data_IF_319491513735
#
_entry.id   IF_319491513735
#
_cell.length_a   1.000
_cell.length_b   1.000
_cell.length_c   1.000
_cell.angle_alpha   90.00
_cell.angle_beta   90.00
_cell.angle_gamma   90.00
#
_symmetry.space_group_name_H-M   'P 1'
#
loop_
_entity.id
_entity.type
_entity.pdbx_description
1 polymer ?
#
# COMPACT_ATOMS: atom_id res chain seq x y z
N UNK A 1 -12.97 -1.85 9.59
CA UNK A 1 -12.34 -1.46 8.55
C UNK A 1 -11.19 -1.20 8.32
N UNK A 2 -10.16 -1.93 7.65
CA UNK A 2 -8.48 -1.95 7.97
C UNK A 2 -8.42 0.09 7.18
N UNK A 3 -7.81 0.36 8.07
CA UNK A 3 -7.42 1.74 7.88
C UNK A 3 -6.18 2.46 6.46
N UNK A 4 -5.49 1.54 6.03
CA UNK A 4 -5.21 1.62 4.96
C UNK A 4 -5.10 0.33 4.16
N UNK A 5 -5.25 0.39 3.13
CA UNK A 5 -5.61 -0.75 2.21
C UNK A 5 -4.48 -1.33 1.12
N UNK A 6 -4.60 -2.47 0.62
CA UNK A 6 -3.55 -2.48 -0.35
C UNK A 6 -4.34 -3.67 -1.57
N UNK A 7 -4.50 -3.59 -2.92
CA UNK A 7 -4.63 -4.15 -4.21
C UNK A 7 -3.20 -4.68 -4.46
N UNK A 8 -3.23 -5.72 -4.57
CA UNK A 8 -1.79 -6.23 -5.90
C UNK A 8 -2.32 -7.00 -6.75
N UNK A 9 -2.35 -6.52 -8.24
CA UNK A 9 -2.80 -7.31 -9.30
C UNK A 9 -1.77 -7.88 -9.98
N UNK A 10 -1.97 -9.77 -10.14
CA UNK A 10 -0.92 -10.56 -10.22
C UNK A 10 -1.26 -10.65 -11.69
N UNK A 11 -0.64 -10.74 -12.53
CA UNK A 11 -0.50 -11.28 -14.14
C UNK A 11 0.69 -11.41 -14.69
N UNK A 12 0.95 -12.97 -15.30
CA UNK A 12 2.11 -13.12 -16.49
C UNK A 12 2.86 -11.78 -16.89
N UNK A 13 1.95 -11.51 -17.57
CA UNK A 13 2.65 -10.10 -18.01
C UNK A 13 1.87 -9.02 -18.45
N UNK A 14 2.50 -8.26 -18.16
CA UNK A 14 1.74 -6.86 -18.47
C UNK A 14 2.41 -5.81 -19.39
N UNK A 15 1.55 -4.41 -19.57
CA UNK A 15 1.99 -3.53 -20.51
C UNK A 15 1.18 -2.12 -20.32
N UNK A 16 1.99 -1.39 -19.58
CA UNK A 16 1.47 0.11 -19.13
C UNK A 16 1.10 0.84 -20.82
N UNK A 17 0.97 0.23 -22.15
CA UNK A 17 1.30 0.97 -23.09
C UNK A 17 0.72 0.07 -23.97
N UNK A 18 -0.40 -1.26 -23.24
CA UNK A 18 -1.64 -1.91 -23.93
C UNK A 18 -2.63 -1.25 -24.28
N UNK A 19 -2.64 0.30 -24.40
CA UNK A 19 -4.05 0.96 -25.38
C UNK A 19 -5.45 1.47 -24.69
N UNK A 20 -5.40 0.60 -22.65
CA UNK A 20 -6.13 0.91 -22.35
C UNK A 20 -6.36 1.93 -21.45
N UNK A 21 -7.94 2.19 -21.00
CA UNK A 21 -7.83 3.96 -20.63
C UNK A 21 -7.51 4.18 -19.09
N UNK A 22 -7.87 3.11 -18.76
CA UNK A 22 -7.44 2.53 -16.86
C UNK A 22 -5.84 2.61 -16.66
N UNK A 23 -5.44 1.51 -17.57
CA UNK A 23 -4.14 1.71 -17.22
C UNK A 23 -3.06 3.05 -18.18
N UNK A 24 -3.44 3.74 -19.03
CA UNK A 24 -3.29 5.41 -19.04
C UNK A 24 -3.37 5.60 -17.60
N UNK A 25 -4.03 5.56 -17.00
CA UNK A 25 -4.99 6.02 -16.00
C UNK A 25 -3.47 5.96 -14.84
N UNK A 26 -3.97 5.15 -14.48
CA UNK A 26 -2.58 4.21 -13.82
C UNK A 26 -1.34 4.45 -14.01
N UNK A 27 -0.97 4.44 -15.28
CA UNK A 27 0.27 4.92 -15.83
C UNK A 27 1.01 6.16 -15.65
N UNK A 28 -0.04 7.44 -15.34
CA UNK A 28 0.40 8.71 -15.39
C UNK A 28 1.06 9.23 -13.81
N UNK A 29 0.53 8.48 -12.71
CA UNK A 29 0.56 8.44 -11.30
C UNK A 29 1.79 7.37 -11.18
N UNK A 30 2.01 6.49 -11.65
CA UNK A 30 2.41 4.77 -11.42
C UNK A 30 3.93 5.10 -11.12
N UNK A 31 4.87 4.62 -10.13
CA UNK A 31 5.74 4.50 -10.08
C UNK A 31 6.68 3.01 -10.50
N UNK A 32 7.10 2.95 -11.77
CA UNK A 32 7.65 1.95 -12.32
C UNK A 32 8.90 1.31 -11.29
N UNK A 33 9.26 0.35 -11.40
CA UNK A 33 10.97 -0.28 -11.09
C UNK A 33 11.20 -0.62 -12.44
N UNK A 34 12.41 -0.36 -12.90
CA UNK A 34 12.73 -0.48 -14.10
C UNK A 34 13.73 -1.91 -14.45
N UNK A 35 14.41 -1.90 -13.07
CA UNK A 35 14.94 -3.46 -13.12
C UNK A 35 14.39 -4.45 -11.78
N UNK A 36 13.35 -4.77 -12.93
CA UNK A 36 12.57 -5.79 -11.84
C UNK A 36 12.74 -7.74 -12.03
N UNK A 37 13.04 -7.88 -11.14
CA UNK A 37 13.77 -9.63 -11.29
C UNK A 37 12.34 -10.07 -9.92
N UNK A 38 11.53 -10.68 -11.61
CA UNK A 38 10.12 -11.56 -11.07
C UNK A 38 10.25 -12.75 -10.27
N UNK A 39 9.35 -13.17 -9.70
CA UNK A 39 9.30 -14.45 -8.28
C UNK A 39 7.89 -14.56 -8.25
N UNK A 40 7.80 -15.26 -6.98
CA UNK A 40 6.81 -15.84 -6.53
C UNK A 40 6.03 -14.50 -5.26
N UNK A 41 5.72 -13.08 -5.77
CA UNK A 41 4.84 -12.38 -5.17
C UNK A 41 3.41 -12.89 -5.11
N UNK A 42 3.18 -13.53 -5.23
CA UNK A 42 1.72 -14.11 -4.93
C UNK A 42 1.74 -15.09 -3.46
N UNK A 43 2.74 -16.30 -3.88
CA UNK A 43 3.17 -16.67 -2.42
C UNK A 43 3.54 -16.19 -1.69
N UNK A 44 4.26 -15.20 -1.35
CA UNK A 44 4.35 -14.06 -0.53
C UNK A 44 3.55 -13.81 -0.13
N UNK A 45 2.45 -12.91 -0.48
CA UNK A 45 1.84 -11.81 -0.56
C UNK A 45 0.15 -12.44 -0.21
N UNK A 46 -0.21 -13.98 -0.22
CA UNK A 46 -0.78 -15.06 0.97
C UNK A 46 -0.05 -15.30 2.36
N UNK A 47 0.69 -15.17 2.63
CA UNK A 47 1.81 -15.38 3.96
C UNK A 47 1.02 -14.20 4.84
N UNK A 48 0.51 -13.42 4.12
CA UNK A 48 0.22 -12.05 5.01
C UNK A 48 -0.78 -12.18 5.73
N UNK A 49 -1.08 -11.99 7.01
CA UNK A 49 -2.14 -12.74 7.77
C UNK A 49 -3.63 -11.43 7.28
N UNK A 50 -4.59 -11.87 7.24
CA UNK A 50 -5.69 -11.22 6.54
C UNK A 50 -5.34 -10.85 5.16
N UNK A 51 -4.49 -11.51 4.19
CA UNK A 51 -4.39 -11.64 2.27
C UNK A 51 -6.34 -12.12 2.44
N UNK A 52 -6.75 -11.56 1.29
CA UNK A 52 -7.83 -12.27 0.61
C UNK A 52 -7.71 -12.16 -1.32
N UNK A 53 -7.52 -12.84 -1.53
CA UNK A 53 -7.78 -13.41 -3.08
C UNK A 53 -9.44 -13.35 -3.00
N UNK A 54 -9.21 -12.37 -4.64
CA UNK A 54 -10.57 -12.16 -4.99
C UNK A 54 -11.25 -11.79 -6.55
N UNK A 55 -11.51 -12.00 -7.30
CA UNK A 55 -11.34 -11.63 -8.94
C UNK A 55 -12.03 -9.97 -9.08
N UNK A 56 -11.83 -9.71 -10.20
CA UNK A 56 -11.73 -8.02 -10.33
C UNK A 56 -13.18 -7.24 -9.63
N UNK A 57 -14.13 -8.31 -10.04
CA UNK A 57 -15.40 -7.53 -9.78
C UNK A 57 -15.38 -7.88 -8.49
N UNK A 58 -15.16 -8.91 -7.46
CA UNK A 58 -14.82 -9.00 -5.73
C UNK A 58 -13.90 -7.91 -5.06
N UNK A 59 -12.82 -7.10 -5.35
CA UNK A 59 -12.09 -6.68 -5.00
C UNK A 59 -12.83 -5.42 -4.29
N UNK A 60 -13.85 -4.07 -4.43
CA UNK A 60 -14.77 -3.30 -3.71
C UNK A 60 -15.70 -3.91 -2.35
N UNK A 61 -16.31 -5.25 -2.66
CA UNK A 61 -16.44 -5.99 -1.36
C UNK A 61 -16.05 -6.68 -0.68
N UNK A 62 -14.63 -7.23 -0.95
CA UNK A 62 -13.52 -7.69 -0.28
C UNK A 62 -13.00 -6.46 0.89
N UNK A 63 -12.73 -4.94 0.03
CA UNK A 63 -12.15 -3.99 0.82
C UNK A 63 -13.54 -3.46 1.85
N UNK A 64 -14.76 -3.92 1.97
CA UNK A 64 -15.97 -3.20 2.24
C UNK A 64 -15.67 -4.10 3.51
N UNK A 65 -16.14 -5.92 3.14
CA UNK A 65 -15.93 -6.89 4.43
C UNK A 65 -14.55 -6.38 5.07
N UNK A 66 -13.69 -5.55 4.93
CA UNK A 66 -12.86 -5.23 5.97
C UNK A 66 -11.57 -5.61 5.51
N UNK A 67 -10.87 -6.10 4.34
CA UNK A 67 -9.69 -6.96 4.26
C UNK A 67 -8.70 -5.69 3.85
N UNK A 68 -7.29 -5.59 4.58
CA UNK A 68 -6.55 -5.08 4.62
C UNK A 68 -5.42 -5.44 3.28
N UNK A 69 -5.13 -6.53 2.69
CA UNK A 69 -4.65 -6.82 1.38
C UNK A 69 -5.38 -7.58 0.25
N UNK A 70 -5.92 -7.40 -0.99
CA UNK A 70 -6.82 -7.94 -1.62
C UNK A 70 -5.76 -8.65 -2.96
N UNK A 71 -5.83 -9.50 -3.28
CA UNK A 71 -5.04 -10.29 -4.22
C UNK A 71 -5.76 -10.51 -5.64
N UNK A 72 -5.42 -10.14 -6.41
CA UNK A 72 -6.82 -10.51 -7.65
C UNK A 72 -5.17 -10.84 -8.49
N UNK A 73 -5.48 -12.25 -8.82
CA UNK A 73 -4.99 -12.89 -9.74
C UNK A 73 -5.27 -13.76 -10.86
N UNK A 74 -4.49 -13.10 -11.75
CA UNK A 74 -5.05 -13.31 -13.56
C UNK A 74 -4.46 -13.87 -14.42
N UNK A 75 -3.59 -14.76 -14.01
CA UNK A 75 -2.31 -15.28 -14.90
C UNK A 75 -2.12 -15.10 -16.07
N UNK A 76 -2.18 -15.18 -17.00
CA UNK A 76 -1.69 -15.75 -18.58
C UNK A 76 -3.38 -14.88 -19.48
N UNK A 77 -3.37 -13.32 -18.72
CA UNK A 77 -4.75 -13.03 -19.18
C UNK A 77 -4.03 -11.46 -20.56
N UNK A 78 -4.88 -11.70 -21.10
CA UNK A 78 -5.19 -10.78 -22.32
C UNK A 78 -5.09 -9.23 -21.54
N UNK A 79 -4.32 -8.13 -22.64
CA UNK A 79 -4.65 -6.82 -21.86
C UNK A 79 -5.73 -6.51 -21.60
N UNK A 80 -7.00 -6.89 -22.33
CA UNK A 80 -8.10 -5.94 -21.77
C UNK A 80 -8.24 -6.50 -20.68
N UNK A 81 -8.15 -7.49 -20.19
CA UNK A 81 -8.48 -8.26 -18.79
C UNK A 81 -7.49 -7.94 -17.96
N UNK A 82 -6.10 -7.17 -17.96
CA UNK A 82 -5.64 -6.19 -17.29
C UNK A 82 -5.99 -5.70 -16.77
N UNK A 83 -6.60 -4.59 -18.06
CA UNK A 83 -6.61 -2.76 -18.15
C UNK A 83 -8.44 -3.15 -17.05
N UNK A 84 -9.09 -4.39 -17.69
CA UNK A 84 -10.15 -4.10 -16.49
C UNK A 84 -10.25 -4.50 -15.22
N UNK A 85 -9.16 -5.25 -14.80
CA UNK A 85 -8.71 -5.60 -13.22
C UNK A 85 -7.75 -4.34 -12.70
N UNK A 86 -7.24 -3.57 -13.65
CA UNK A 86 -6.78 -2.03 -13.10
C UNK A 86 -7.97 -0.99 -12.72
N UNK A 87 -8.95 -1.37 -13.92
CA UNK A 87 -10.30 -0.34 -13.61
C UNK A 87 -11.00 -0.36 -12.16
N UNK A 88 -10.81 -2.19 -11.96
CA UNK A 88 -12.21 -2.52 -10.75
C UNK A 88 -11.48 -1.50 -9.40
N UNK A 89 -9.61 -1.91 -9.67
CA UNK A 89 -8.81 -1.83 -8.74
C UNK A 89 -8.97 -0.20 -8.53
N UNK A 90 -8.98 0.67 -9.50
CA UNK A 90 -8.73 1.87 -9.52
C UNK A 90 -10.35 2.43 -9.00
N UNK A 91 -11.32 1.64 -9.17
CA UNK A 91 -12.50 2.23 -9.07
C UNK A 91 -12.88 1.78 -7.41
N UNK A 92 -12.30 1.09 -7.15
CA UNK A 92 -12.19 0.58 -5.36
C UNK A 92 -11.81 1.27 -4.69
N UNK A 93 -10.61 1.85 -5.04
CA UNK A 93 -9.22 2.32 -4.27
C UNK A 93 -9.61 4.18 -4.14
N UNK A 94 -9.16 4.27 -2.63
CA UNK A 94 -9.65 5.51 -2.10
C UNK A 94 -8.48 5.85 -1.79
N UNK A 95 -8.06 7.09 -0.88
CA UNK A 95 -6.93 7.94 -0.62
C UNK A 95 -5.98 6.68 -0.05
N UNK A 96 -6.35 6.21 1.03
CA UNK A 96 -6.01 5.49 1.83
C UNK A 96 -5.36 3.79 1.78
N UNK A 97 -6.01 3.64 -0.35
CA UNK A 97 -5.68 2.19 -0.68
C UNK A 97 -3.98 2.31 -1.83
N UNK A 98 -3.33 1.45 -1.25
CA UNK A 98 -2.49 1.53 -2.18
C UNK A 98 -2.47 0.36 -3.27
N UNK A 99 -2.20 0.64 -4.59
CA UNK A 99 -2.63 -0.22 -5.73
C UNK A 99 -0.85 -0.72 -6.34
N UNK A 100 -0.84 -2.10 -6.45
CA UNK A 100 0.41 -2.28 -7.23
C UNK A 100 0.09 -3.34 -8.30
N UNK A 101 0.50 -2.85 -9.58
CA UNK A 101 0.58 -4.21 -10.63
C UNK A 101 1.87 -5.16 -10.79
N UNK A 102 1.65 -6.38 -10.75
CA UNK A 102 3.56 -7.00 -10.36
C UNK A 102 2.93 -7.76 -11.36
N UNK A 103 3.62 -8.04 -12.30
CA UNK A 103 3.81 -8.94 -13.49
C UNK A 103 5.32 -9.62 -13.54
N UNK A 104 5.53 -10.59 -14.40
CA UNK A 104 6.84 -10.95 -14.82
C UNK A 104 7.73 -10.08 -15.33
N UNK A 105 7.39 -9.27 -16.14
CA UNK A 105 7.72 -7.87 -16.90
C UNK A 105 7.86 -6.32 -16.16
N UNK A 106 6.88 -6.62 -15.27
CA UNK A 106 6.64 -5.15 -14.89
C UNK A 106 6.58 -4.97 -13.20
N UNK A 107 7.08 -4.42 -12.52
CA UNK A 107 6.43 -4.05 -11.25
C UNK A 107 6.34 -2.64 -10.88
N UNK A 108 5.30 -2.11 -10.68
CA UNK A 108 4.51 -0.72 -10.68
C UNK A 108 3.56 -0.36 -9.80
N UNK A 109 3.94 0.61 -9.31
CA UNK A 109 2.91 1.04 -7.56
C UNK A 109 2.48 2.33 -7.68
N UNK A 110 0.95 2.46 -7.15
CA UNK A 110 0.26 3.81 -7.10
C UNK A 110 -0.48 3.96 -6.14
N UNK A 111 -0.55 5.29 -5.86
CA UNK A 111 -1.83 5.35 -4.63
C UNK A 111 -1.04 5.85 -3.56
N UNK A 112 -1.48 5.30 -2.66
CA UNK A 112 -0.88 5.30 -0.97
C UNK A 112 0.57 5.53 -0.88
N UNK A 113 1.02 6.73 0.06
CA UNK A 113 2.42 6.30 0.28
C UNK A 113 3.49 6.44 -1.22
N UNK A 114 3.24 6.69 -2.21
CA UNK A 114 3.83 6.39 -3.18
C UNK A 114 4.17 7.66 -3.96
N UNK A 115 5.71 8.18 -4.12
CA UNK A 115 5.67 9.37 -4.87
C UNK A 115 5.63 9.45 -6.34
N UNK A 116 4.16 9.84 -6.73
CA UNK A 116 3.82 10.08 -7.75
C UNK A 116 4.66 10.54 -9.05
N UNK A 117 5.93 11.46 -8.45
CA UNK A 117 6.50 12.42 -9.51
C UNK A 117 7.58 11.94 -10.22
N UNK A 118 8.16 10.67 -9.22
CA UNK A 118 9.14 10.65 -9.89
C UNK A 118 9.07 9.50 -11.20
N UNK A 119 8.31 9.10 -11.29
CA UNK A 119 7.64 7.93 -12.73
C UNK A 119 8.40 6.61 -12.76
N UNK A 120 9.42 6.51 -12.31
CA UNK A 120 10.66 5.38 -12.69
C UNK A 120 11.65 5.65 -11.37
N UNK A 121 12.04 3.84 -10.48
CA UNK A 121 13.35 4.50 -10.26
C UNK A 121 14.25 3.23 -10.48
N UNK A 122 15.30 3.39 -10.65
CA UNK A 122 16.94 2.70 -11.03
C UNK A 122 17.33 1.89 -10.32
N UNK A 123 17.22 1.87 -8.86
CA UNK A 123 16.97 0.28 -7.91
C UNK A 123 16.88 -0.71 -8.56
N UNK A 124 17.71 -1.86 -8.74
CA UNK A 124 16.92 -3.15 -8.46
C UNK A 124 15.79 -3.74 -7.88
N UNK A 125 14.98 -3.95 -8.22
CA UNK A 125 13.54 -4.62 -7.47
C UNK A 125 13.40 -6.16 -7.59
N UNK A 126 13.50 -6.92 -6.39
CA UNK A 126 13.29 -8.35 -6.64
C UNK A 126 11.72 -8.51 -6.03
N UNK A 127 11.17 -9.46 -6.65
CA UNK A 127 9.50 -9.49 -6.14
C UNK A 127 9.63 -10.07 -4.87
N UNK A 128 10.71 -10.60 -3.68
CA UNK A 128 10.57 -10.59 -2.87
C UNK A 128 10.34 -8.93 -1.71
N UNK A 129 10.96 -8.27 -2.69
CA UNK A 129 10.63 -6.57 -1.29
C UNK A 129 9.48 -6.20 -1.79
N UNK A 130 8.82 -6.85 -2.70
CA UNK A 130 7.70 -6.07 -2.87
C UNK A 130 6.44 -6.36 -1.51
N UNK A 131 6.38 -7.55 -1.08
CA UNK A 131 5.65 -7.80 0.31
C UNK A 131 6.19 -6.98 1.67
N UNK A 132 7.25 -6.67 1.73
CA UNK A 132 8.30 -5.82 2.99
C UNK A 132 7.41 -4.43 2.51
N UNK A 133 8.03 -4.08 0.80
CA UNK A 133 6.83 -2.87 0.84
C UNK A 133 5.76 -2.32 1.21
N UNK A 134 4.85 -3.45 0.74
CA UNK A 134 3.66 -3.59 0.88
C UNK A 134 2.70 -2.95 2.38
N UNK A 135 3.66 -4.12 3.13
CA UNK A 135 3.17 -4.19 4.79
C UNK A 135 4.07 -3.30 5.44
N UNK A 136 4.86 -2.22 5.04
CA UNK A 136 5.65 -0.53 5.29
C UNK A 136 4.93 0.13 4.91
N UNK A 137 4.09 0.23 4.49
CA UNK A 137 2.99 1.57 3.55
C UNK A 137 2.03 1.17 4.50
N UNK A 138 1.35 -0.41 4.67
CA UNK A 138 -0.24 -0.23 5.08
C UNK A 138 -0.04 -0.91 6.57
N UNK A 139 0.92 -0.75 6.73
CA UNK A 139 1.05 -1.54 8.37
C UNK A 139 0.13 -2.79 8.38
N UNK A 140 0.66 -3.86 7.52
CA UNK A 140 0.52 -5.25 7.27
C UNK A 140 1.35 -5.85 7.87
N UNK A 141 1.23 -6.62 8.94
CA UNK A 141 2.38 -7.96 9.41
C UNK A 141 2.80 -8.89 8.61
N UNK A 142 4.02 -8.80 8.80
CA UNK A 142 5.21 -9.27 7.65
C UNK A 142 5.01 -11.02 8.19
N UNK A 143 5.81 -11.54 7.81
CA UNK A 143 6.18 -13.13 8.18
C UNK A 143 7.39 -13.08 8.46
N UNK A 144 8.05 -14.15 9.74
CA UNK A 144 9.24 -13.35 10.55
C UNK A 144 9.88 -14.03 9.41
N UNK A 145 10.20 -14.53 8.62
CA UNK A 145 11.18 -15.44 7.73
C UNK A 145 11.27 -14.07 6.41
N UNK A 146 10.92 -13.15 6.08
CA UNK A 146 10.88 -12.24 5.32
C UNK A 146 11.91 -11.30 5.15
N UNK A 147 12.66 -11.99 4.28
CA UNK A 147 14.02 -11.61 3.52
C UNK A 147 14.37 -10.60 2.78
N UNK A 148 13.03 -9.82 2.51
CA UNK A 148 13.23 -8.36 1.24
C UNK A 148 13.19 -7.63 1.60
N UNK A 149 13.79 -6.36 1.04
CA UNK A 149 14.25 -5.12 1.46
C UNK A 149 13.09 -4.56 1.28
N UNK A 150 12.65 -3.16 1.88
CA UNK A 150 11.66 -2.10 1.63
C UNK A 150 12.37 -1.20 0.53
N UNK A 151 11.41 -0.90 -0.57
CA UNK A 151 12.13 -0.15 -1.59
C UNK A 151 11.44 1.46 -1.25
N UNK A 152 12.29 1.74 -0.49
CA UNK A 152 12.36 3.18 0.27
C UNK A 152 12.33 4.46 -1.24
N UNK A 153 12.65 4.12 -2.47
CA UNK A 153 13.09 5.09 -3.40
C UNK A 153 11.76 5.38 -4.13
N UNK A 154 10.51 4.07 -3.92
CA UNK A 154 9.28 4.79 -4.65
C UNK A 154 8.55 5.50 -3.69
N UNK A 155 9.04 5.70 -2.35
CA UNK A 155 7.87 6.27 -1.51
C UNK A 155 8.10 7.36 -1.08
N UNK A 156 6.93 8.58 -1.23
CA UNK A 156 6.94 10.17 -0.99
C UNK A 156 7.88 10.29 -0.07
N UNK A 157 8.04 9.62 1.20
CA UNK A 157 8.28 10.00 2.67
C UNK A 157 9.19 8.61 3.11
N UNK A 158 10.47 8.83 2.57
CA UNK A 158 11.39 7.62 3.18
C UNK A 158 11.14 7.30 4.81
N UNK A 159 11.06 8.05 5.80
CA UNK A 159 10.87 8.15 6.91
C UNK A 159 9.51 8.23 7.62
N UNK A 160 8.54 7.82 6.41
CA UNK A 160 6.74 7.36 6.55
C UNK A 160 6.51 7.25 8.29
N UNK A 161 7.56 5.89 8.84
CA UNK A 161 7.20 5.22 10.24
C UNK A 161 7.05 6.38 11.61
N UNK A 162 8.90 6.77 11.01
CA UNK A 162 9.13 7.96 12.52
C UNK A 162 8.24 8.96 12.08
N UNK A 163 7.84 9.27 11.16
CA UNK A 163 7.13 10.41 11.06
C UNK A 163 5.54 10.36 11.64
N UNK A 164 5.04 9.02 11.29
CA UNK A 164 3.64 8.48 12.05
C UNK A 164 3.44 8.20 13.29
N UNK A 165 5.06 7.51 13.79
CA UNK A 165 5.12 7.65 15.56
C UNK A 165 5.10 8.89 16.02
N UNK A 166 5.77 10.10 15.55
CA UNK A 166 6.11 11.10 16.18
C UNK A 166 4.98 12.23 16.29
N UNK A 167 3.90 12.17 14.94
CA UNK A 167 2.47 12.32 15.58
C UNK A 167 1.79 11.77 16.54
N UNK A 168 1.87 10.37 16.73
CA UNK A 168 1.00 9.57 17.47
C UNK A 168 1.93 9.89 18.97
N UNK A 169 2.82 10.11 19.08
CA UNK A 169 3.28 10.52 20.31
C UNK A 169 2.93 11.86 20.86
N UNK A 170 3.03 13.08 20.01
CA UNK A 170 2.90 14.45 19.81
C UNK A 170 1.53 14.21 20.78
N UNK A 171 0.19 13.65 20.14
CA UNK A 171 -1.10 13.50 20.02
C UNK A 171 -0.97 12.92 21.73
N UNK A 172 -0.33 11.68 21.65
CA UNK A 172 -0.26 11.31 23.47
C UNK A 172 -0.26 12.31 24.47
N UNK A 173 0.80 12.87 23.97
CA UNK A 173 1.56 14.17 25.09
C UNK A 173 0.51 15.18 25.35
N UNK A 174 -0.47 15.61 24.41
CA UNK A 174 -0.63 16.33 24.32
C UNK A 174 -2.96 15.91 25.03
N UNK A 175 -2.65 14.33 24.48
CA UNK A 175 -4.07 14.07 25.24
C UNK A 175 -3.67 13.79 27.08
N UNK A 176 -2.67 13.83 27.66
CA UNK A 176 -1.98 13.13 28.87
C UNK A 176 -2.35 14.60 29.40
N UNK A 177 -1.79 15.79 28.45
CA UNK A 177 -1.82 17.40 29.56
C UNK A 177 -3.08 17.68 29.94
N UNK A 178 -4.15 17.03 28.24
CA UNK A 178 -5.61 17.56 28.89
C UNK A 178 -6.11 17.23 30.24
N UNK A 179 -5.70 15.60 30.09
CA UNK A 179 -6.33 14.60 31.61
C UNK A 179 -5.87 14.99 32.79
N UNK A 180 -4.38 15.70 32.98
CA UNK A 180 -3.44 16.16 33.82
C UNK A 180 -4.17 17.46 34.35
N UNK A 181 -4.93 18.32 33.44
CA UNK A 181 -5.90 19.69 33.71
C UNK A 181 -6.91 19.70 34.26
N UNK A 182 -7.90 18.25 33.79
CA UNK A 182 -8.98 18.15 34.30
C UNK A 182 -9.13 17.33 35.82
N UNK A 183 -7.72 16.81 35.86
CA UNK A 183 -7.45 16.01 37.33
C UNK A 183 -7.10 16.74 38.39
N UNK A 184 -7.00 18.26 38.06
CA UNK A 184 -6.77 18.89 39.28
C UNK A 184 -7.92 19.74 39.57
N UNK A 185 -8.39 19.52 41.23
CA UNK A 185 -9.44 19.94 41.87
C UNK A 185 -9.56 21.14 41.83
N UNK A 186 -10.76 21.97 41.92
CA UNK A 186 -11.04 23.15 41.18
C UNK A 186 -10.63 24.53 42.09
N UNK A 187 -10.28 23.99 43.52
CA UNK A 187 -9.69 24.34 44.32
C UNK A 187 -8.12 24.47 44.29
N UNK A 188 -7.29 24.24 43.25
CA UNK A 188 -5.72 24.04 43.19
C UNK A 188 -5.53 25.03 42.43
N UNK A 189 -6.94 26.09 41.70
CA UNK A 189 -6.44 27.45 41.24
C UNK A 189 -6.61 28.37 42.14
N UNK A 190 -6.31 28.17 43.01
CA UNK A 190 -6.50 29.45 44.19
C UNK A 190 -5.62 29.32 45.35
N UNK A 191 -3.94 29.64 44.77
CA UNK A 191 -2.96 29.83 45.31
C UNK A 191 -2.93 31.73 45.11
N UNK A 192 -3.93 32.22 45.88
CA UNK A 192 -3.38 33.49 46.33
C UNK A 192 -2.56 33.54 47.61
N UNK A 193 -0.86 34.04 47.01
CA UNK A 193 -0.05 34.67 47.73
C UNK A 193 1.30 35.65 47.02
#
# INVERSE_FOLDING_TARGET
MAEKKVIVLLADQASLDAGGDALKKFKKKAVVAANYTAGDVAGEARRVPGAVTAGPDGVAKALEDGAALVLVEMGDAAPEAVNAAVAAALEAADRRTLVVLAANNLLAFYGLGINTKIGSIERAACARDVVPTLAHIADLPLADDATGAILYQVLKETNLKLTELGKLKEALSRMEAALQRDNREPWDKHDCA
#
